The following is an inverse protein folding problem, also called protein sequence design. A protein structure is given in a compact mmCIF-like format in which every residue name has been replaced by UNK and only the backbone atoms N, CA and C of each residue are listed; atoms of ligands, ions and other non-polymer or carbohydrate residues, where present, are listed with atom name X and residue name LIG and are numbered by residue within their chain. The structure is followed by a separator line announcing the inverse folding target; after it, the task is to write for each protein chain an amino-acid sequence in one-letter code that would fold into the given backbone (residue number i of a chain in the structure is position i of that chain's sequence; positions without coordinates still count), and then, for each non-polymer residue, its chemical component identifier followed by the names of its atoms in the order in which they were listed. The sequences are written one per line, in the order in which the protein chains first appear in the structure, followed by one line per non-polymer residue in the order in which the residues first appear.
data_IF_906053997404
#
_entry.id   IF_906053997404
#
_cell.length_a   1.000
_cell.length_b   1.000
_cell.length_c   1.000
_cell.angle_alpha   90.00
_cell.angle_beta   90.00
_cell.angle_gamma   90.00
#
_symmetry.space_group_name_H-M   'P 1'
#
loop_
_entity.id
_entity.type
_entity.pdbx_description
1 polymer ?
#
# COMPACT_ATOMS: atom_id res chain seq x y z
N UNK A 1 -6.73 33.26 -8.10
CA UNK A 1 -8.01 32.70 -7.19
C UNK A 1 -9.38 33.03 -8.33
N UNK A 2 -9.18 34.75 -8.28
CA UNK A 2 -10.34 34.84 -9.75
C UNK A 2 -10.27 34.03 -10.82
N UNK A 3 -8.80 33.98 -11.24
CA UNK A 3 -9.13 32.98 -12.73
C UNK A 3 -9.61 32.07 -13.16
N UNK A 4 -9.29 31.25 -11.58
CA UNK A 4 -9.67 29.58 -11.47
C UNK A 4 -11.29 29.79 -11.29
N UNK A 5 -11.54 30.81 -10.87
CA UNK A 5 -13.41 30.78 -11.06
C UNK A 5 -14.48 31.33 -12.22
N UNK A 6 -13.23 32.08 -13.21
CA UNK A 6 -13.75 33.24 -14.33
C UNK A 6 -14.02 31.79 -15.80
N UNK A 7 -12.95 30.92 -15.69
CA UNK A 7 -12.82 29.83 -16.36
C UNK A 7 -12.67 28.24 -15.80
N UNK A 8 -14.08 27.92 -15.87
CA UNK A 8 -15.21 27.05 -15.41
C UNK A 8 -15.33 26.30 -16.40
N UNK A 9 -14.72 26.86 -17.89
CA UNK A 9 -15.14 25.93 -19.49
C UNK A 9 -14.18 26.59 -20.28
N UNK A 10 -12.86 26.62 -19.59
CA UNK A 10 -11.58 26.87 -20.61
C UNK A 10 -10.79 25.49 -19.78
N UNK A 11 -10.24 24.67 -20.78
CA UNK A 11 -9.38 23.49 -20.12
C UNK A 11 -8.02 23.85 -20.43
N UNK A 12 -7.82 24.89 -21.20
CA UNK A 12 -6.15 25.66 -21.27
C UNK A 12 -5.57 27.30 -20.42
N UNK A 13 -5.43 27.09 -19.20
CA UNK A 13 -5.39 28.32 -18.58
C UNK A 13 -4.80 29.65 -19.61
N UNK A 14 -5.55 30.92 -19.47
CA UNK A 14 -5.14 31.68 -20.59
C UNK A 14 -3.32 32.39 -19.93
N UNK A 15 -3.28 31.99 -19.36
CA UNK A 15 -1.86 32.40 -18.25
C UNK A 15 -1.31 31.28 -17.68
N UNK A 16 -0.62 30.24 -18.13
CA UNK A 16 0.11 29.03 -17.38
C UNK A 16 1.44 29.43 -16.74
N UNK A 17 1.01 29.42 -15.25
CA UNK A 17 2.40 29.66 -14.43
C UNK A 17 2.68 28.62 -13.44
N UNK A 18 3.80 28.32 -13.10
CA UNK A 18 4.69 27.19 -11.91
C UNK A 18 4.41 28.23 -10.86
N UNK A 19 3.97 28.70 -10.29
CA UNK A 19 3.79 29.73 -9.30
C UNK A 19 3.84 28.69 -8.17
N UNK A 20 2.25 27.92 -8.31
CA UNK A 20 2.19 27.25 -7.23
C UNK A 20 2.79 26.03 -6.86
N UNK A 21 3.36 25.14 -8.32
CA UNK A 21 4.43 24.49 -7.74
C UNK A 21 5.67 24.89 -7.22
N UNK A 22 6.22 26.53 -6.89
CA UNK A 22 7.23 26.89 -6.42
C UNK A 22 6.78 27.09 -4.85
N UNK A 23 5.26 28.31 -4.65
CA UNK A 23 5.23 28.07 -3.10
C UNK A 23 5.33 26.67 -2.30
N UNK A 24 4.65 25.67 -3.51
CA UNK A 24 4.53 24.11 -2.53
C UNK A 24 6.41 23.71 -2.05
N UNK A 25 6.98 23.85 -2.71
CA UNK A 25 8.17 23.68 -2.45
C UNK A 25 9.05 24.59 -1.53
N UNK A 26 8.56 26.02 -1.57
CA UNK A 26 8.94 27.07 -0.37
C UNK A 26 8.44 26.86 0.88
N UNK A 27 7.72 26.36 1.29
CA UNK A 27 6.34 26.33 2.02
C UNK A 27 6.69 25.35 2.54
N UNK A 28 6.61 23.81 2.12
CA UNK A 28 6.85 22.48 2.78
C UNK A 28 8.89 21.68 2.30
N UNK A 29 8.86 21.23 3.37
CA UNK A 29 10.42 20.26 2.95
C UNK A 29 10.07 18.98 2.13
N UNK A 30 9.22 19.49 0.74
CA UNK A 30 8.60 18.65 -0.20
C UNK A 30 9.55 17.14 -0.66
N UNK A 31 10.90 17.56 -0.83
CA UNK A 31 11.91 16.39 -0.76
C UNK A 31 11.87 15.44 0.11
N UNK A 32 11.90 15.72 1.64
CA UNK A 32 11.61 14.77 2.69
C UNK A 32 10.20 14.41 3.09
N UNK A 33 9.07 15.06 2.56
CA UNK A 33 7.98 14.62 2.90
C UNK A 33 7.56 13.28 1.53
N UNK A 34 8.08 13.30 0.38
CA UNK A 34 8.36 12.53 -0.58
C UNK A 34 9.04 11.71 -0.43
N UNK A 35 10.38 11.64 0.07
CA UNK A 35 10.92 10.41 0.84
C UNK A 35 10.29 9.55 2.20
N UNK A 36 9.90 10.44 2.71
CA UNK A 36 9.02 9.76 4.04
C UNK A 36 7.43 9.26 3.41
N UNK A 37 7.08 9.07 2.17
CA UNK A 37 5.91 8.31 1.42
C UNK A 37 6.54 7.44 0.92
N UNK A 38 7.29 7.42 0.09
CA UNK A 38 8.34 6.49 -0.04
C UNK A 38 8.76 5.32 0.42
N UNK A 39 9.45 5.89 1.93
CA UNK A 39 9.83 4.91 2.78
C UNK A 39 8.72 4.10 3.01
N UNK A 40 7.84 4.75 3.76
CA UNK A 40 6.25 4.44 4.48
C UNK A 40 6.34 2.95 3.16
N UNK A 41 5.51 3.75 2.55
CA UNK A 41 5.10 3.11 1.08
C UNK A 41 5.69 1.18 0.93
N UNK A 42 6.69 1.68 0.83
CA UNK A 42 7.92 0.54 0.17
C UNK A 42 8.73 -0.35 1.55
N UNK A 43 8.63 0.16 2.39
CA UNK A 43 8.85 -0.63 4.23
C UNK A 43 7.43 -1.43 4.50
N UNK A 44 5.99 -0.90 4.02
CA UNK A 44 5.27 -1.12 4.61
C UNK A 44 4.51 -2.57 3.08
N UNK A 45 4.97 -2.07 1.78
CA UNK A 45 4.58 -3.16 0.82
C UNK A 45 5.63 -4.67 0.52
N UNK A 46 6.81 -4.06 1.88
CA UNK A 46 8.02 -5.54 1.12
C UNK A 46 7.61 -6.49 2.46
N UNK A 47 6.81 -5.58 3.65
CA UNK A 47 6.74 -6.72 4.82
C UNK A 47 5.21 -7.31 5.16
N UNK A 48 4.09 -6.67 4.38
CA UNK A 48 2.77 -6.96 4.18
C UNK A 48 3.00 -8.15 2.95
N UNK A 49 4.47 -8.25 2.44
CA UNK A 49 4.06 -9.20 0.96
C UNK A 49 4.94 -10.46 1.74
N UNK A 50 6.07 -9.96 2.47
CA UNK A 50 6.57 -11.15 2.93
C UNK A 50 5.84 -11.84 3.78
N UNK A 51 5.38 -11.49 5.20
CA UNK A 51 4.55 -11.71 5.92
C UNK A 51 2.96 -12.72 5.20
N UNK A 52 2.66 -11.97 4.17
CA UNK A 52 1.71 -12.54 3.52
C UNK A 52 2.13 -13.64 2.46
N UNK A 53 3.24 -14.16 1.91
CA UNK A 53 4.01 -15.05 1.52
C UNK A 53 4.03 -16.26 2.32
N UNK A 54 4.75 -16.11 3.38
CA UNK A 54 5.25 -17.21 4.27
C UNK A 54 3.78 -17.73 5.01
N UNK A 55 2.74 -16.69 5.58
CA UNK A 55 1.64 -17.40 5.82
C UNK A 55 0.92 -18.19 4.76
N UNK A 56 0.52 -17.96 3.78
CA UNK A 56 0.27 -17.95 3.08
C UNK A 56 0.16 -19.58 2.17
N UNK A 57 1.88 -19.41 2.27
CA UNK A 57 2.57 -20.91 1.86
C UNK A 57 1.91 -21.58 2.98
N UNK A 58 2.22 -21.56 4.38
CA UNK A 58 1.83 -22.53 5.65
C UNK A 58 0.65 -22.97 5.56
N UNK A 59 -0.42 -21.95 5.37
CA UNK A 59 -2.31 -22.54 4.98
C UNK A 59 -2.28 -23.33 3.18
N UNK A 60 -1.10 -23.16 2.78
CA UNK A 60 -1.00 -24.10 1.32
C UNK A 60 -0.84 -25.49 1.73
N UNK A 61 0.33 -25.70 2.00
CA UNK A 61 1.45 -26.54 1.93
C UNK A 61 1.60 -27.17 3.33
N UNK A 62 1.67 -27.03 4.48
CA UNK A 62 1.99 -27.32 5.50
C UNK A 62 0.31 -28.18 5.94
N UNK A 63 0.21 -29.72 6.46
CA UNK A 63 -0.76 -29.90 7.26
C UNK A 63 -0.29 -30.13 8.92
N UNK A 64 -1.56 -29.23 9.54
CA UNK A 64 -1.70 -29.17 11.05
C UNK A 64 -2.87 -28.84 11.81
N UNK A 65 -3.22 -29.09 13.26
CA UNK A 65 -4.48 -29.33 13.70
C UNK A 65 -4.99 -27.99 13.55
N UNK A 66 -5.99 -27.51 13.45
CA UNK A 66 -6.75 -26.64 13.28
C UNK A 66 -6.67 -25.43 12.08
N UNK A 67 -5.74 -26.05 11.25
CA UNK A 67 -5.41 -25.22 9.68
C UNK A 67 -6.67 -24.45 9.27
N UNK A 68 -8.04 -25.01 9.18
CA UNK A 68 -9.31 -24.40 8.50
C UNK A 68 -9.91 -23.28 9.54
N UNK A 69 -9.55 -23.40 11.20
CA UNK A 69 -10.39 -22.82 12.00
C UNK A 69 -9.63 -21.56 12.46
N UNK A 70 -7.76 -21.47 12.02
CA UNK A 70 -6.89 -20.24 12.19
C UNK A 70 -7.36 -19.80 11.00
N UNK A 71 -7.53 -20.16 9.59
CA UNK A 71 -7.58 -19.71 8.73
C UNK A 71 -8.81 -18.90 8.60
N UNK A 72 -10.09 -19.69 9.37
CA UNK A 72 -11.35 -18.78 9.23
C UNK A 72 -11.51 -17.44 10.34
N UNK A 73 -10.74 -17.62 11.23
CA UNK A 73 -10.46 -16.52 12.15
C UNK A 73 -9.73 -15.55 11.72
N UNK A 74 -8.68 -15.97 11.08
CA UNK A 74 -8.01 -14.86 10.06
C UNK A 74 -8.78 -13.72 9.08
N UNK A 75 -9.20 -14.66 8.46
CA UNK A 75 -10.66 -13.84 7.30
C UNK A 75 -11.50 -13.31 8.11
N UNK A 76 -11.87 -13.65 9.51
CA UNK A 76 -13.04 -13.14 10.34
C UNK A 76 -12.72 -11.81 10.83
N UNK A 77 -11.19 -11.41 10.68
CA UNK A 77 -10.78 -10.13 11.06
C UNK A 77 -10.70 -9.27 9.71
N UNK A 78 -11.21 -9.45 8.44
CA UNK A 78 -11.20 -8.30 7.57
C UNK A 78 -12.57 -7.75 7.54
N UNK A 79 -13.36 -8.27 8.30
CA UNK A 79 -14.53 -7.43 8.69
C UNK A 79 -14.05 -6.64 9.92
N UNK A 80 -13.08 -6.84 10.69
CA UNK A 80 -13.05 -5.43 11.85
C UNK A 80 -12.63 -4.00 10.95
N UNK A 81 -13.60 -2.91 10.98
CA UNK A 81 -13.03 -2.02 10.25
C UNK A 81 -11.62 -0.96 11.17
N UNK A 82 -11.04 -0.61 10.16
CA UNK A 82 -10.05 0.20 10.72
C UNK A 82 -10.27 0.66 11.65
N UNK A 83 -11.17 1.76 11.96
CA UNK A 83 -11.79 2.54 12.81
C UNK A 83 -12.02 2.09 14.46
N UNK A 84 -12.18 0.68 14.80
CA UNK A 84 -11.91 -0.01 16.01
C UNK A 84 -10.93 -0.51 16.03
N UNK A 85 -9.81 -0.64 15.65
CA UNK A 85 -8.37 -0.76 16.11
C UNK A 85 -7.50 0.29 15.79
N UNK A 86 -8.07 1.34 15.80
CA UNK A 86 -7.26 2.62 15.16
C UNK A 86 -6.98 2.80 16.57
N UNK A 87 -7.62 3.22 17.76
CA UNK A 87 -7.28 3.63 18.99
C UNK A 87 -6.33 2.61 20.14
N UNK A 88 -6.78 1.28 20.00
CA UNK A 88 -5.71 0.54 20.40
C UNK A 88 -4.21 0.42 19.81
N UNK A 89 -4.44 0.79 18.39
CA UNK A 89 -3.18 0.85 17.93
C UNK A 89 -1.88 1.86 18.14
N UNK A 90 -2.88 3.03 17.89
CA UNK A 90 -2.52 4.29 18.57
C UNK A 90 -2.11 3.99 20.47
N UNK A 91 -2.44 3.94 21.07
CA UNK A 91 -2.23 3.91 22.52
C UNK A 91 -0.81 2.47 22.26
N UNK A 92 -0.76 1.48 21.61
CA UNK A 92 0.37 0.72 21.49
C UNK A 92 1.90 1.48 20.87
N UNK A 93 1.11 2.47 19.88
CA UNK A 93 2.05 2.95 19.24
C UNK A 93 2.98 4.19 20.17
N UNK A 94 2.25 4.72 20.54
CA UNK A 94 2.36 6.11 21.83
C UNK A 94 3.44 5.30 22.91
N UNK A 95 3.37 4.13 23.53
CA UNK A 95 3.52 3.13 24.80
C UNK A 95 5.01 2.87 24.41
N UNK A 96 5.52 2.58 22.57
CA UNK A 96 6.74 2.27 22.05
C UNK A 96 7.43 3.51 22.45
N UNK A 97 6.87 4.83 22.10
CA UNK A 97 7.97 5.78 21.99
C UNK A 97 7.74 6.45 20.49
N UNK A 98 7.14 6.03 19.35
CA UNK A 98 7.26 6.16 17.79
C UNK A 98 5.87 6.72 17.42
N UNK A 99 5.73 7.76 18.73
CA UNK A 99 4.48 9.00 17.68
C UNK A 99 6.11 9.66 17.17
N UNK A 100 5.16 10.21 15.98
CA UNK A 100 6.02 11.75 15.43
C UNK A 100 6.84 11.16 14.51
N UNK A 101 6.84 9.84 14.26
CA UNK A 101 8.07 8.72 13.29
C UNK A 101 7.14 7.97 12.38
N UNK A 102 8.03 7.67 11.46
CA UNK A 102 7.47 7.51 9.74
C UNK A 102 7.32 5.84 10.27
N UNK A 103 7.93 5.06 11.58
CA UNK A 103 8.08 3.60 11.98
C UNK A 103 6.90 3.69 12.64
N UNK A 104 6.31 4.69 13.23
CA UNK A 104 4.99 4.50 13.95
C UNK A 104 3.30 4.41 13.00
N UNK A 105 3.97 5.17 11.62
CA UNK A 105 3.40 4.59 10.83
C UNK A 105 3.25 3.32 9.88
N UNK A 106 4.26 2.50 9.74
CA UNK A 106 4.61 1.69 9.00
C UNK A 106 4.35 0.43 9.20
N UNK A 107 5.12 0.07 11.13
CA UNK A 107 4.49 -1.28 11.88
C UNK A 107 3.48 -1.68 11.82
N UNK A 108 2.36 -0.87 12.66
CA UNK A 108 1.56 -1.63 12.37
C UNK A 108 0.70 -2.38 11.01
N UNK A 109 0.87 -1.82 10.00
CA UNK A 109 0.57 -2.35 9.10
C UNK A 109 1.37 -3.59 8.13
N UNK A 110 2.28 -3.81 8.67
CA UNK A 110 3.33 -5.15 8.21
C UNK A 110 2.52 -6.47 8.18
N UNK A 111 1.32 -6.48 8.79
CA UNK A 111 0.86 -7.96 8.13
C UNK A 111 -0.66 -7.36 7.45
N UNK A 112 -1.55 -8.22 6.25
CA UNK A 112 -2.64 -8.13 6.09
C UNK A 112 -3.23 -9.67 5.27
N UNK A 113 -4.33 -9.45 6.13
CA UNK A 113 -5.16 -10.58 5.72
C UNK A 113 -5.60 -10.40 4.07
N UNK A 114 -5.50 -9.33 3.77
CA UNK A 114 -6.23 -9.50 1.78
C UNK A 114 -4.87 -9.96 1.49
N UNK A 115 -3.86 -9.48 1.79
CA UNK A 115 -2.51 -10.20 0.98
C UNK A 115 -2.44 -11.47 1.45
N UNK A 116 -2.43 -12.34 2.49
CA UNK A 116 -2.35 -13.45 2.88
C UNK A 116 -3.30 -14.54 1.77
N UNK A 117 -5.03 -13.74 1.54
CA UNK A 117 -6.23 -14.44 0.91
C UNK A 117 -5.33 -14.52 -0.27
N UNK A 118 -5.38 -13.42 -1.15
CA UNK A 118 -4.70 -13.33 -2.14
C UNK A 118 -3.93 -14.55 -3.04
N UNK A 119 -2.51 -14.32 -1.90
CA UNK A 119 -1.64 -15.04 -2.09
C UNK A 119 -1.62 -16.71 -2.11
N UNK A 120 -2.43 -16.68 -1.18
CA UNK A 120 -2.91 -18.03 -0.77
C UNK A 120 -3.78 -18.52 -2.00
N UNK A 121 -4.71 -17.73 -2.55
CA UNK A 121 -5.37 -18.17 -3.73
C UNK A 121 -4.46 -18.43 -5.06
N UNK A 122 -3.88 -17.94 -5.14
CA UNK A 122 -2.63 -17.91 -5.99
C UNK A 122 -1.75 -19.43 -6.40
N UNK A 123 -1.43 -19.90 -4.61
CA UNK A 123 -0.22 -20.75 -4.69
C UNK A 123 -1.60 -22.18 -4.90
N UNK A 124 -2.60 -22.02 -4.34
CA UNK A 124 -3.08 -23.13 -5.16
C UNK A 124 -3.89 -23.53 -6.08
N UNK A 125 -3.80 -23.03 -6.67
CA UNK A 125 -3.43 -22.87 -8.53
C UNK A 125 -2.32 -23.49 -8.82
N UNK A 126 -1.50 -23.69 -8.05
CA UNK A 126 0.18 -25.12 -8.42
C UNK A 126 -0.77 -26.57 -8.14
N UNK A 127 -0.12 -27.21 -9.19
CA UNK A 127 -0.38 -28.82 -9.21
C UNK A 127 0.38 -28.86 -7.77
N UNK A 128 -0.46 -29.98 -6.92
CA UNK A 128 0.57 -30.08 -5.80
C UNK A 128 1.27 -31.82 -5.85
N UNK A 129 1.26 -32.30 -7.35
CA UNK A 129 1.83 -32.92 -7.63
C UNK A 129 3.69 -32.33 -7.61
N UNK A 130 3.65 -31.01 -8.02
CA UNK A 130 4.88 -30.74 -8.66
C UNK A 130 6.03 -30.36 -6.70
N UNK A 131 4.95 -29.95 -5.89
CA UNK A 131 5.48 -29.96 -4.49
C UNK A 131 5.90 -31.37 -3.65
N UNK A 132 5.21 -32.60 -4.21
CA UNK A 132 5.13 -33.22 -3.87
C UNK A 132 6.61 -34.46 -4.45
N UNK A 133 6.47 -34.29 -5.75
CA UNK A 133 7.95 -34.59 -6.28
C UNK A 133 9.02 -33.84 -5.92
N UNK A 134 9.17 -32.61 -5.53
CA UNK A 134 10.12 -31.86 -5.09
C UNK A 134 10.53 -31.94 -3.80
N UNK A 135 9.67 -32.43 -2.85
CA UNK A 135 9.76 -33.37 -1.40
C UNK A 135 10.58 -34.54 -1.73
N UNK A 136 9.91 -35.18 -2.44
CA UNK A 136 10.24 -36.79 -2.64
C UNK A 136 11.81 -36.35 -3.10
N UNK A 137 12.46 -35.57 -3.78
CA UNK A 137 14.03 -35.53 -3.99
C UNK A 137 14.55 -35.08 -2.63
N UNK A 138 14.06 -34.66 -1.44
CA UNK A 138 14.45 -34.61 -0.49
C UNK A 138 15.20 -32.68 -0.45
N UNK A 139 13.98 -31.89 -1.59
CA UNK A 139 14.52 -30.52 -1.70
C UNK A 139 13.24 -29.83 0.10
N UNK A 140 14.27 -28.84 0.89
CA UNK A 140 13.67 -28.43 1.66
C UNK A 140 12.79 -27.44 1.38
N UNK A 141 11.75 -26.86 2.67
CA UNK A 141 10.50 -26.68 2.15
C UNK A 141 10.66 -24.77 1.68
N UNK A 142 12.10 -24.21 2.17
CA UNK A 142 12.16 -22.59 1.69
C UNK A 142 12.98 -22.85 0.21
N UNK A 143 13.94 -23.72 0.04
CA UNK A 143 13.95 -23.40 -1.26
C UNK A 143 12.86 -23.84 -2.56
N UNK A 144 11.59 -25.36 -2.05
CA UNK A 144 10.49 -25.10 -2.71
C UNK A 144 9.79 -24.09 -3.00
N UNK A 145 9.91 -23.22 -2.11
CA UNK A 145 9.14 -22.04 -1.75
C UNK A 145 10.13 -21.05 -2.87
N UNK A 146 11.45 -20.61 -2.72
CA UNK A 146 11.81 -20.13 -3.59
C UNK A 146 12.21 -19.98 -5.16
N UNK A 147 12.59 -21.63 -5.13
CA UNK A 147 13.21 -21.87 -6.87
C UNK A 147 11.12 -22.64 -7.38
N UNK A 148 10.50 -23.28 -6.85
CA UNK A 148 9.41 -23.57 -7.56
C UNK A 148 8.03 -22.47 -7.40
N UNK A 149 7.69 -21.88 -6.07
CA UNK A 149 6.42 -21.14 -6.16
C UNK A 149 6.87 -20.16 -6.64
N UNK A 150 7.76 -19.37 -5.72
CA UNK A 150 8.03 -17.62 -6.01
C UNK A 150 7.85 -17.29 -7.78
N UNK A 151 8.44 -18.15 -8.41
CA UNK A 151 8.56 -17.81 -9.67
C UNK A 151 7.09 -18.13 -10.42
N UNK A 152 6.15 -19.08 -10.13
CA UNK A 152 5.01 -19.58 -10.36
C UNK A 152 4.06 -18.54 -10.37
N UNK A 153 3.93 -18.13 -8.88
CA UNK A 153 2.84 -16.79 -8.19
C UNK A 153 3.90 -15.08 -8.53
N UNK A 154 4.71 -15.41 -9.33
CA UNK A 154 5.33 -14.27 -9.63
C UNK A 154 4.42 -12.88 -9.70
N UNK A 155 3.40 -13.18 -10.80
CA UNK A 155 2.45 -12.01 -11.44
C UNK A 155 1.59 -11.89 -10.28
N UNK A 156 1.22 -12.52 -9.44
CA UNK A 156 0.37 -12.08 -8.23
C UNK A 156 0.83 -11.35 -7.14
N UNK A 157 2.39 -11.79 -6.89
CA UNK A 157 2.84 -11.25 -5.82
C UNK A 157 3.10 -9.36 -6.16
N UNK A 158 3.81 -9.41 -7.73
CA UNK A 158 3.78 -7.96 -8.14
C UNK A 158 2.06 -7.45 -8.28
N UNK A 159 1.52 -8.05 -8.88
CA UNK A 159 -0.21 -7.77 -8.36
C UNK A 159 -0.40 -6.87 -6.68
N UNK A 160 -0.24 -7.80 -5.94
CA UNK A 160 -0.72 -7.62 -4.71
C UNK A 160 0.35 -6.55 -3.81
N UNK A 161 1.78 -6.62 -4.27
CA UNK A 161 2.57 -5.88 -4.25
C UNK A 161 2.13 -3.75 -4.73
N UNK A 162 2.07 -3.96 -6.05
CA UNK A 162 1.20 -2.72 -6.35
C UNK A 162 -0.33 -2.13 -5.54
N UNK A 163 -0.78 -3.01 -5.20
CA UNK A 163 -2.07 -2.31 -5.08
C UNK A 163 -1.56 -2.07 -3.62
N UNK A 164 -0.96 -2.73 -2.78
CA UNK A 164 -0.58 -2.23 -1.08
C UNK A 164 0.17 -0.92 -1.46
N UNK A 165 1.29 -1.35 -2.29
CA UNK A 165 2.16 0.32 -2.80
C UNK A 165 0.81 1.33 -2.74
N UNK A 166 0.21 1.62 -3.45
CA UNK A 166 -0.42 2.33 -3.98
C UNK A 166 -1.45 2.83 -2.67
N UNK A 167 -2.05 2.08 -1.92
CA UNK A 167 -3.16 1.99 -0.79
C UNK A 167 -2.50 2.40 0.49
N UNK A 168 -0.86 2.06 0.85
CA UNK A 168 0.32 2.72 1.64
C UNK A 168 0.69 4.41 1.24
N UNK A 169 1.05 4.20 -0.08
CA UNK A 169 1.01 5.93 -0.80
C UNK A 169 -0.15 7.17 -0.71
N UNK A 170 -1.47 6.41 -0.56
CA UNK A 170 -2.48 7.08 -0.66
C UNK A 170 -3.07 7.42 0.72
N UNK A 171 -2.57 6.60 1.45
CA UNK A 171 -2.81 6.85 3.42
C UNK A 171 -2.43 7.93 4.06
N UNK A 172 -3.98 8.58 4.76
CA UNK A 172 -3.54 9.56 5.33
C UNK A 172 -4.90 9.67 6.97
N UNK A 173 -5.09 8.71 6.86
CA UNK A 173 -6.01 8.51 8.02
C UNK A 173 -5.04 8.25 9.21
N UNK A 174 -4.25 7.48 9.20
CA UNK A 174 -3.57 6.98 10.01
C UNK A 174 -2.13 7.69 10.13
N UNK A 175 -1.45 8.19 9.36
CA UNK A 175 -0.65 9.40 9.38
C UNK A 175 -1.13 10.23 10.15
N UNK A 176 -2.28 10.94 10.01
CA UNK A 176 -2.61 12.18 10.81
C UNK A 176 -2.64 11.88 12.31
N UNK A 177 -2.96 10.64 12.89
CA UNK A 177 -3.18 10.51 13.79
C UNK A 177 -1.37 10.37 14.60
N UNK A 178 -0.54 9.89 13.97
CA UNK A 178 0.70 9.39 14.39
C UNK A 178 1.74 10.77 14.02
N UNK A 179 1.46 11.54 13.22
CA UNK A 179 2.81 12.31 12.59
C UNK A 179 2.45 13.91 13.12
N UNK A 180 3.07 14.30 13.51
CA UNK A 180 2.74 16.08 13.67
C UNK A 180 3.49 16.74 13.36
N UNK A 181 4.87 16.95 13.37
CA UNK A 181 5.96 17.55 12.36
C UNK A 181 6.01 17.51 11.53
N UNK A 182 5.73 18.55 10.83
CA UNK A 182 5.85 19.03 9.16
C UNK A 182 7.03 18.01 8.48
N UNK A 183 7.97 18.10 8.75
CA UNK A 183 9.54 17.28 8.26
C UNK A 183 8.81 15.38 8.53
N UNK A 184 7.92 15.28 9.31
CA UNK A 184 7.52 13.80 9.58
C UNK A 184 6.44 13.67 8.31
N UNK A 185 5.71 14.22 7.67
CA UNK A 185 4.55 14.13 6.68
C UNK A 185 4.45 13.69 6.18
N UNK A 186 3.33 12.76 5.42
CA UNK A 186 3.11 12.30 4.03
C UNK A 186 2.51 13.45 3.15
N UNK A 187 2.78 12.46 1.78
CA UNK A 187 2.39 13.72 0.69
C UNK A 187 1.09 14.00 0.52
N UNK A 188 0.20 12.83 1.59
CA UNK A 188 -1.61 12.64 1.48
C UNK A 188 -2.14 13.37 2.44
N UNK A 189 -1.10 13.69 3.85
CA UNK A 189 -1.07 14.57 4.61
C UNK A 189 -1.02 15.63 4.70
N UNK A 190 0.40 16.12 4.02
CA UNK A 190 0.45 17.71 3.26
C UNK A 190 -0.76 18.16 2.55
N UNK A 191 -1.34 17.38 1.61
CA UNK A 191 -2.77 17.71 0.66
C UNK A 191 -3.64 18.22 1.80
N UNK A 192 -4.02 17.16 2.43
CA UNK A 192 -4.97 17.28 3.16
C UNK A 192 -5.03 18.81 4.13
N UNK A 193 -3.23 18.96 4.58
CA UNK A 193 -3.91 20.32 5.36
C UNK A 193 -3.82 21.78 4.03
N UNK A 194 -3.46 21.50 3.06
CA UNK A 194 -4.18 22.87 2.23
C UNK A 194 -5.52 23.17 2.17
N UNK A 195 -6.25 21.90 1.87
CA UNK A 195 -7.95 21.18 2.05
C UNK A 195 -8.38 21.68 3.07
N UNK A 196 -8.09 21.83 4.08
CA UNK A 196 -8.47 21.96 5.72
C UNK A 196 -8.31 23.04 5.99
N UNK A 197 -7.64 24.29 5.70
CA UNK A 197 -6.79 25.48 6.41
C UNK A 197 -8.00 26.08 6.69
N UNK A 198 -8.15 26.30 8.12
CA UNK A 198 -9.02 27.53 8.58
C UNK A 198 -8.81 28.81 8.23
N UNK A 199 -9.88 29.09 7.31
CA UNK A 199 -9.31 30.11 6.54
C UNK A 199 -9.70 30.74 5.53
N UNK A 200 -9.70 29.34 4.62
CA UNK A 200 -9.99 29.35 3.01
C UNK A 200 -9.21 28.24 2.01
N UNK A 201 -9.59 27.56 2.06
CA UNK A 201 -8.80 26.17 1.10
C UNK A 201 -7.88 27.14 0.13
N UNK A 202 -6.72 26.66 0.23
CA UNK A 202 -5.81 27.19 -0.80
C UNK A 202 -5.77 26.09 -2.22
N UNK A 203 -6.94 26.44 -2.81
CA UNK A 203 -7.33 25.33 -3.79
C UNK A 203 -5.92 24.93 -5.10
N UNK A 204 -5.46 26.32 -5.45
CA UNK A 204 -4.20 26.12 -6.51
C UNK A 204 -3.58 25.29 -5.88
N UNK A 205 -3.17 25.37 -5.00
CA UNK A 205 -2.02 25.08 -4.13
C UNK A 205 -2.23 23.33 -3.84
N UNK A 206 -3.64 23.18 -3.23
CA UNK A 206 -3.84 21.82 -2.93
C UNK A 206 -3.98 21.13 -4.61
N UNK A 207 -4.05 21.62 -5.76
CA UNK A 207 -4.14 20.73 -6.65
C UNK A 207 -2.96 20.68 -7.45
N UNK A 208 -1.86 21.41 -7.23
CA UNK A 208 -0.41 21.49 -7.26
C UNK A 208 0.09 20.16 -6.64
N UNK A 209 -0.34 19.87 -5.32
CA UNK A 209 0.47 18.96 -4.52
C UNK A 209 -0.37 17.38 -5.03
N UNK A 210 -1.50 17.45 -5.21
CA UNK A 210 -2.29 16.65 -5.60
C UNK A 210 -2.25 16.06 -7.03
N UNK A 211 -1.58 16.74 -8.33
CA UNK A 211 -0.63 16.49 -9.22
C UNK A 211 0.36 15.11 -8.73
N UNK A 212 1.25 16.57 -8.13
CA UNK A 212 2.71 15.72 -8.30
C UNK A 212 2.28 13.97 -6.99
N UNK A 213 1.33 14.06 -5.73
CA UNK A 213 1.03 13.02 -5.33
C UNK A 213 0.85 11.88 -6.17
N UNK A 214 -0.17 12.18 -7.33
CA UNK A 214 -0.69 11.02 -8.09
C UNK A 214 0.80 10.63 -9.16
N UNK A 215 1.82 11.58 -9.68
CA UNK A 215 2.56 11.34 -10.51
C UNK A 215 3.12 9.27 -10.23
N UNK A 216 3.62 9.61 -9.13
CA UNK A 216 4.35 7.90 -8.96
C UNK A 216 3.06 6.92 -8.96
N UNK A 217 2.04 6.99 -8.40
CA UNK A 217 0.73 5.68 -8.51
C UNK A 217 0.77 5.57 -10.17
N UNK A 218 0.08 6.74 -10.61
CA UNK A 218 -0.13 6.55 -12.03
C UNK A 218 1.46 6.22 -12.93
N UNK A 219 2.56 6.80 -13.22
CA UNK A 219 3.88 5.41 -13.36
C UNK A 219 3.66 4.37 -12.89
N UNK A 220 3.66 3.80 -12.15
CA UNK A 220 3.81 2.87 -11.46
C UNK A 220 2.89 1.74 -12.25
N UNK A 221 0.89 2.50 -11.94
CA UNK A 221 -0.11 2.16 -12.53
C UNK A 221 0.33 1.86 -14.01
N UNK A 222 0.80 2.82 -15.04
CA UNK A 222 1.47 2.50 -16.48
C UNK A 222 2.33 1.58 -16.74
N UNK A 223 3.42 1.55 -15.90
CA UNK A 223 4.44 0.39 -16.18
C UNK A 223 3.86 -0.92 -16.16
N UNK A 224 3.31 -1.48 -14.91
CA UNK A 224 2.62 -2.65 -14.28
C UNK A 224 1.06 -2.75 -14.85
N UNK A 225 0.77 -2.03 -15.36
CA UNK A 225 -1.00 -2.39 -15.90
C UNK A 225 -1.27 -3.87 -16.49
N UNK A 226 -0.21 -4.11 -17.50
CA UNK A 226 -0.72 -5.46 -18.16
C UNK A 226 -0.26 -6.36 -17.19
N UNK A 227 0.31 -6.28 -16.06
CA UNK A 227 0.49 -7.63 -14.95
C UNK A 227 -0.41 -7.51 -14.15
N UNK A 228 -1.26 -6.42 -14.20
CA UNK A 228 -2.49 -6.02 -12.87
C UNK A 228 -3.48 -6.67 -13.96
N UNK A 229 -4.02 -6.11 -15.46
CA UNK A 229 -4.74 -6.76 -16.01
C UNK A 229 -4.94 -8.39 -16.46
N UNK A 230 -3.54 -8.70 -16.69
CA UNK A 230 -3.54 -10.13 -16.83
C UNK A 230 -3.75 -11.59 -15.50
N UNK A 231 -3.55 -10.31 -14.44
CA UNK A 231 -3.60 -11.83 -12.96
C UNK A 231 -5.55 -11.70 -12.75
N UNK A 232 -6.05 -10.66 -13.01
CA UNK A 232 -7.55 -10.63 -13.09
C UNK A 232 -8.63 -11.32 -13.89
N UNK A 233 -8.08 -10.94 -15.26
CA UNK A 233 -8.27 -11.36 -16.30
C UNK A 233 -8.01 -13.46 -16.67
N UNK A 234 -6.72 -14.07 -15.99
CA UNK A 234 -6.72 -15.49 -15.72
C UNK A 234 -7.58 -15.91 -14.28
N UNK A 235 -7.98 -14.96 -13.54
CA UNK A 235 -9.06 -15.46 -12.51
C UNK A 235 -10.63 -15.56 -12.76
N UNK A 236 -11.05 -14.43 -13.73
CA UNK A 236 -12.17 -14.80 -14.57
C UNK A 236 -12.79 -15.98 -15.69
N UNK A 237 -11.18 -16.29 -15.82
CA UNK A 237 -11.62 -17.37 -17.32
C UNK A 237 -11.62 -18.84 -16.87
N UNK A 238 -12.01 -18.94 -15.25
CA UNK A 238 -12.41 -20.33 -15.11
C UNK A 238 -13.81 -20.84 -15.12
N UNK A 239 -14.48 -20.52 -15.87
CA UNK A 239 -15.87 -20.98 -15.85
C UNK A 239 -15.87 -22.01 -16.86
#
# INVERSE_FOLDING_TARGET
LQDAFNTIFEIIPSHPTLENYRHVFEKLPFVQITLNTFLIAASVTTFKTITSLFAAYSFVYFDYKGKQFFYFIMLSTMFIPFTVTMIPNYLMISKLGLRDCIWGVALPQFADVLGIFLLRQAKRGIPKALIEAARMEGIGSLKIMRDIILPLVRPSILTTGIIFFINSWNEYVWPVLILKSKENYTLSLALQMYISAEGGTEFTIAMAVSVITMIIPLALYLIFQRYIINTFAASGVKG
#
